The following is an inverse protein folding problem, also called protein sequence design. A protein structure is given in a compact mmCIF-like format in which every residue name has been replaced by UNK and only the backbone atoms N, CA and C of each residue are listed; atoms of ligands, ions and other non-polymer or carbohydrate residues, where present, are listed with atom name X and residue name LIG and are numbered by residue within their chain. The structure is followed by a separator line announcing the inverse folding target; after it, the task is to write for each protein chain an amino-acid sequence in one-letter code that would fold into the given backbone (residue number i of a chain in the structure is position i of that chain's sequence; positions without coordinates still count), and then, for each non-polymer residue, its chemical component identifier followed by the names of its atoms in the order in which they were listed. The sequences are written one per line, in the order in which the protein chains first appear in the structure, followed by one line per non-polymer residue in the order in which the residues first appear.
data_IF_332420180798
#
_entry.id   IF_332420180798
#
_cell.length_a   1.000
_cell.length_b   1.000
_cell.length_c   1.000
_cell.angle_alpha   90.00
_cell.angle_beta   90.00
_cell.angle_gamma   90.00
#
_symmetry.space_group_name_H-M   'P 1'
#
loop_
_entity.id
_entity.type
_entity.pdbx_description
1 polymer ?
#
# COMPACT_ATOMS: atom_id res chain seq x y z
N UNK A 1 -0.64 36.02 -10.77
CA UNK A 1 -1.83 35.28 -10.27
C UNK A 1 -1.74 34.08 -10.68
N UNK A 2 -1.56 33.30 -10.17
CA UNK A 2 -1.80 31.80 -10.53
C UNK A 2 -3.74 31.38 -9.61
N UNK A 3 -4.12 31.14 -10.22
CA UNK A 3 -5.68 30.21 -10.32
C UNK A 3 -5.57 28.92 -9.79
N UNK A 4 -4.95 28.51 -8.69
CA UNK A 4 -5.25 27.19 -7.98
C UNK A 4 -6.47 26.72 -8.08
N UNK A 5 -6.92 25.97 -9.50
CA UNK A 5 -8.15 25.75 -9.80
C UNK A 5 -8.05 24.07 -8.96
N UNK A 6 -8.83 24.72 -7.85
CA UNK A 6 -8.99 23.36 -6.75
C UNK A 6 -10.37 21.89 -8.02
N UNK A 7 -9.32 20.85 -7.90
CA UNK A 7 -10.42 19.85 -8.72
C UNK A 7 -11.68 19.56 -7.23
N UNK A 8 -12.89 19.60 -8.07
CA UNK A 8 -14.01 19.24 -7.74
C UNK A 8 -13.72 17.65 -7.10
N UNK A 9 -13.33 17.01 -5.91
CA UNK A 9 -12.94 15.83 -5.40
C UNK A 9 -14.73 15.49 -5.22
N UNK A 10 -15.07 14.34 -5.54
CA UNK A 10 -16.64 13.41 -5.34
C UNK A 10 -15.81 12.40 -5.16
N UNK A 11 -16.70 11.79 -4.13
CA UNK A 11 -16.23 10.54 -3.20
C UNK A 11 -17.41 9.85 -3.40
N UNK A 12 -17.88 8.80 -4.42
CA UNK A 12 -18.31 7.90 -4.78
C UNK A 12 -18.03 6.59 -4.05
N UNK A 13 -19.08 5.84 -3.23
CA UNK A 13 -19.34 4.39 -2.75
C UNK A 13 -18.28 3.46 -3.32
N UNK A 14 -19.16 2.89 -4.40
CA UNK A 14 -18.98 2.10 -5.10
C UNK A 14 -17.56 1.91 -5.49
N UNK A 15 -16.72 3.47 -6.04
CA UNK A 15 -15.32 3.31 -6.57
C UNK A 15 -14.76 3.64 -5.44
N UNK A 16 -14.85 3.67 -4.65
CA UNK A 16 -14.00 3.87 -3.07
C UNK A 16 -13.46 2.70 -2.84
N UNK A 17 -15.12 1.58 -3.23
CA UNK A 17 -14.80 0.42 -2.35
C UNK A 17 -13.99 -0.77 -3.28
N UNK A 18 -13.72 -0.52 -4.49
CA UNK A 18 -13.19 -0.99 -5.83
C UNK A 18 -11.61 -0.43 -5.48
N UNK A 19 -11.59 1.05 -4.90
CA UNK A 19 -10.16 1.39 -4.83
C UNK A 19 -9.59 0.78 -3.89
N UNK A 20 -10.20 0.88 -2.21
CA UNK A 20 -9.71 -0.22 -1.32
C UNK A 20 -9.18 -1.96 -1.64
N UNK A 21 -10.12 -2.09 -2.12
CA UNK A 21 -9.75 -3.87 -2.16
C UNK A 21 -8.58 -4.05 -3.59
N UNK A 22 -8.70 -3.09 -4.48
CA UNK A 22 -7.25 -2.74 -5.28
C UNK A 22 -5.99 -2.86 -4.38
N UNK A 23 -6.30 -1.88 -3.26
CA UNK A 23 -5.13 -1.47 -2.46
C UNK A 23 -4.61 -2.33 -1.79
N UNK A 24 -5.39 -3.16 -1.00
CA UNK A 24 -5.09 -4.79 -0.53
C UNK A 24 -4.57 -5.34 -1.13
N UNK A 25 -5.23 -5.69 -2.53
CA UNK A 25 -4.43 -6.50 -3.78
C UNK A 25 -3.02 -6.10 -3.46
N UNK A 26 -2.65 -5.04 -4.05
CA UNK A 26 -1.33 -4.16 -4.35
C UNK A 26 -0.38 -4.12 -2.50
N UNK A 27 -1.05 -4.15 -1.64
CA UNK A 27 -0.37 -4.09 -0.79
C UNK A 27 0.55 -5.48 0.00
N UNK A 28 -1.13 -6.34 -0.33
CA UNK A 28 -0.64 -7.73 -0.67
C UNK A 28 0.26 -8.78 -0.93
N UNK A 29 0.51 -8.22 -2.35
CA UNK A 29 1.27 -8.49 -3.58
C UNK A 29 3.15 -7.95 -3.24
N UNK A 30 2.71 -6.31 -2.35
CA UNK A 30 4.15 -6.11 -2.12
C UNK A 30 4.78 -6.53 -1.23
N UNK A 31 4.00 -6.93 -0.01
CA UNK A 31 4.24 -7.83 1.06
C UNK A 31 4.89 -9.31 1.11
N UNK A 32 4.14 -9.88 0.05
CA UNK A 32 4.65 -11.30 -0.39
C UNK A 32 5.72 -11.19 -1.08
N UNK A 33 6.06 -10.23 -2.28
CA UNK A 33 7.22 -9.78 -3.00
C UNK A 33 8.79 -9.50 -2.16
N UNK A 34 8.14 -9.14 -0.88
CA UNK A 34 9.22 -8.64 -0.27
C UNK A 34 9.56 -9.82 0.77
N UNK A 35 8.91 -10.69 0.86
CA UNK A 35 8.99 -11.73 2.25
C UNK A 35 9.71 -12.95 1.01
N UNK A 36 9.10 -12.78 -0.22
CA UNK A 36 10.07 -14.44 -1.16
C UNK A 36 11.45 -13.11 -1.47
N UNK A 37 11.81 -12.29 -1.78
CA UNK A 37 12.97 -11.20 -1.86
C UNK A 37 14.01 -12.15 -0.71
N UNK A 38 13.59 -11.52 0.39
CA UNK A 38 13.68 -11.90 1.69
C UNK A 38 14.64 -13.19 1.57
N UNK A 39 13.67 -14.27 1.67
CA UNK A 39 14.32 -15.47 1.53
C UNK A 39 15.14 -15.83 0.64
N UNK A 40 15.13 -14.86 -0.67
CA UNK A 40 15.57 -15.43 -1.33
C UNK A 40 17.29 -14.84 -1.11
N UNK A 41 17.21 -13.69 -0.48
CA UNK A 41 18.42 -13.31 -0.12
C UNK A 41 19.14 -14.10 1.10
N UNK A 42 18.71 -14.44 1.64
CA UNK A 42 18.77 -15.35 3.02
C UNK A 42 19.86 -16.77 1.99
N UNK A 43 19.09 -17.47 1.54
CA UNK A 43 19.51 -18.54 0.77
C UNK A 43 20.52 -18.23 0.04
N UNK A 44 21.18 -17.36 -0.61
CA UNK A 44 21.93 -16.63 -1.36
C UNK A 44 23.51 -16.96 0.07
N UNK A 45 22.93 -15.93 0.96
CA UNK A 45 24.04 -15.58 2.26
C UNK A 45 24.47 -16.87 2.73
N UNK A 46 23.51 -17.65 2.47
CA UNK A 46 23.53 -19.08 3.57
C UNK A 46 24.24 -20.09 2.76
N UNK A 47 24.16 -20.00 1.49
CA UNK A 47 24.72 -20.87 0.49
C UNK A 47 26.55 -20.72 0.57
N UNK A 48 27.21 -22.17 1.37
CA UNK A 48 28.43 -22.17 1.17
C UNK A 48 29.16 -22.32 0.05
N UNK A 49 28.91 -22.86 -0.96
CA UNK A 49 28.85 -23.38 -2.27
C UNK A 49 29.83 -22.15 -3.25
N UNK A 50 28.30 -21.65 -2.87
CA UNK A 50 28.89 -19.67 -3.86
C UNK A 50 29.76 -19.01 -3.04
N UNK A 51 30.73 -18.19 -3.58
CA UNK A 51 31.70 -17.25 -2.63
C UNK A 51 32.03 -16.49 -3.44
N UNK A 52 32.56 -15.50 -3.00
CA UNK A 52 33.56 -14.47 -3.30
C UNK A 52 33.01 -12.80 -3.62
N UNK A 53 33.69 -12.34 -5.04
CA UNK A 53 33.45 -10.89 -4.65
C UNK A 53 31.84 -10.70 -5.00
N UNK A 54 31.76 -11.79 -6.34
CA UNK A 54 30.36 -11.41 -7.14
C UNK A 54 29.39 -11.74 -6.33
N UNK A 55 29.12 -12.91 -5.59
CA UNK A 55 27.96 -12.97 -4.34
C UNK A 55 28.06 -11.74 -3.28
N UNK A 56 29.30 -11.27 -3.09
CA UNK A 56 29.36 -10.09 -1.89
C UNK A 56 28.24 -8.89 -3.14
N UNK A 57 28.42 -8.77 -3.75
CA UNK A 57 27.82 -7.46 -4.65
C UNK A 57 26.14 -8.00 -4.81
N UNK A 58 26.25 -9.09 -5.28
CA UNK A 58 24.61 -9.46 -5.69
C UNK A 58 24.03 -8.80 -4.35
N UNK A 59 24.34 -9.51 -3.48
CA UNK A 59 23.75 -9.53 -1.57
C UNK A 59 23.54 -8.59 -0.93
N UNK A 60 24.50 -7.26 -1.23
CA UNK A 60 24.61 -6.26 -1.36
C UNK A 60 23.68 -5.26 -2.26
N UNK A 61 23.66 -5.83 -3.47
CA UNK A 61 22.02 -4.85 -4.53
C UNK A 61 21.32 -5.90 -3.79
N UNK A 62 20.80 -6.51 -3.38
CA UNK A 62 19.42 -7.07 -2.92
C UNK A 62 19.29 -6.54 -1.71
N UNK A 63 20.34 -6.26 -0.82
CA UNK A 63 20.11 -5.55 0.20
C UNK A 63 19.37 -3.85 0.10
N UNK A 64 19.58 -3.19 -1.36
CA UNK A 64 19.14 -2.48 -1.67
C UNK A 64 17.59 -2.15 -2.16
N UNK A 65 17.59 -3.59 -3.12
CA UNK A 65 15.98 -3.42 -3.62
C UNK A 65 15.11 -3.96 -2.58
N UNK A 66 15.58 -4.83 -1.65
CA UNK A 66 14.46 -4.82 -0.61
C UNK A 66 14.42 -3.93 0.56
N UNK A 67 15.43 -2.77 0.70
CA UNK A 67 15.50 -1.02 1.15
C UNK A 67 14.21 -0.77 0.72
N UNK A 68 14.01 -0.52 -0.70
CA UNK A 68 13.21 0.77 -1.19
C UNK A 68 12.00 -0.21 -1.43
N UNK A 69 11.72 -0.93 -1.95
CA UNK A 69 10.60 -2.19 -1.63
C UNK A 69 10.20 -2.44 -0.40
N UNK A 70 10.78 -1.77 1.32
CA UNK A 70 9.81 -2.02 2.43
C UNK A 70 9.51 -0.78 2.16
N UNK A 71 10.04 0.48 1.84
CA UNK A 71 9.25 1.86 1.83
C UNK A 71 8.02 2.18 0.70
N UNK A 72 7.68 1.20 -0.08
CA UNK A 72 7.18 1.56 -1.06
C UNK A 72 5.61 0.28 -0.43
N UNK A 73 5.96 -0.64 0.35
CA UNK A 73 5.43 -1.28 0.78
C UNK A 73 4.56 -0.48 2.63
N UNK A 74 5.59 0.20 3.11
CA UNK A 74 4.81 1.01 3.81
C UNK A 74 3.99 1.87 3.63
N UNK A 75 4.33 2.42 2.88
CA UNK A 75 3.76 3.21 1.92
C UNK A 75 2.22 2.92 1.43
N UNK A 76 2.35 2.18 0.75
CA UNK A 76 1.26 1.53 0.40
C UNK A 76 0.14 0.91 1.46
N UNK A 77 0.62 0.58 2.70
CA UNK A 77 -0.18 0.27 3.87
C UNK A 77 -0.77 1.23 4.35
N UNK A 78 -0.14 2.19 4.38
CA UNK A 78 -0.54 3.68 4.69
C UNK A 78 -1.66 3.87 4.03
N UNK A 79 -1.71 4.10 2.96
CA UNK A 79 -2.36 4.54 1.56
C UNK A 79 -3.86 3.73 2.23
N UNK A 80 -3.70 2.33 1.95
CA UNK A 80 -4.68 1.16 2.11
C UNK A 80 -5.28 1.65 3.41
N UNK A 81 -4.85 2.02 4.79
CA UNK A 81 -5.12 2.82 6.09
C UNK A 81 -5.89 3.47 5.65
N UNK A 82 -5.33 4.07 5.25
CA UNK A 82 -6.40 6.09 4.95
C UNK A 82 -7.72 5.77 4.18
N UNK A 83 -7.23 5.29 3.06
CA UNK A 83 -9.18 4.57 2.77
C UNK A 83 -9.69 3.81 3.19
N UNK A 84 -9.59 2.72 4.14
CA UNK A 84 -10.24 2.30 4.61
C UNK A 84 -11.11 2.93 6.08
N UNK A 85 -10.00 4.20 6.77
CA UNK A 85 -10.59 4.88 7.57
C UNK A 85 -11.25 5.82 6.76
N UNK A 86 -11.44 6.77 6.10
CA UNK A 86 -12.12 7.27 4.64
C UNK A 86 -13.81 6.33 4.57
N UNK A 87 -13.54 5.41 4.34
CA UNK A 87 -14.90 4.65 4.10
C UNK A 87 -15.57 4.50 5.57
N UNK A 88 -15.41 4.12 6.60
CA UNK A 88 -15.31 3.94 7.71
C UNK A 88 -16.27 5.88 8.19
N UNK A 89 -15.56 6.50 8.31
CA UNK A 89 -16.25 7.47 8.03
C UNK A 89 -16.97 8.27 7.55
N UNK A 90 -17.24 8.13 5.99
CA UNK A 90 -18.47 8.53 5.05
C UNK A 90 -19.50 7.15 5.47
N UNK A 91 -19.26 6.01 6.18
CA UNK A 91 -20.09 5.19 6.42
C UNK A 91 -21.27 5.83 7.90
N UNK A 92 -20.16 5.78 8.77
CA UNK A 92 -20.50 6.25 10.16
C UNK A 92 -20.89 7.96 10.20
N UNK A 93 -20.85 9.13 9.30
CA UNK A 93 -21.69 9.86 8.94
C UNK A 93 -22.81 9.79 8.23
N UNK A 94 -22.98 8.43 7.03
CA UNK A 94 -24.11 8.59 6.10
C UNK A 94 -25.52 7.68 7.35
N UNK A 95 -24.76 7.42 8.29
CA UNK A 95 -25.47 6.95 9.63
C UNK A 95 -26.58 7.91 10.78
N UNK A 96 -25.84 8.98 10.57
CA UNK A 96 -26.79 10.26 11.48
C UNK A 96 -27.99 10.74 11.36
N UNK A 97 -28.18 10.63 12.07
CA UNK A 97 -29.59 11.09 12.39
C UNK A 97 -30.02 12.34 11.09
N UNK A 98 -29.13 13.16 11.19
CA UNK A 98 -29.18 14.41 10.13
C UNK A 98 -29.07 14.08 9.00
N UNK A 99 -28.28 12.68 8.30
CA UNK A 99 -28.63 12.44 7.07
C UNK A 99 -29.55 11.52 6.96
N UNK A 100 -30.31 10.52 8.17
CA UNK A 100 -31.39 9.90 7.93
C UNK A 100 -32.51 10.74 7.43
N UNK A 101 -32.87 12.05 8.09
CA UNK A 101 -33.75 12.72 8.15
C UNK A 101 -33.72 13.41 6.56
N UNK A 102 -32.68 14.04 6.04
CA UNK A 102 -32.33 14.73 4.93
C UNK A 102 -33.07 13.21 3.92
N UNK A 103 -32.49 11.73 3.87
CA UNK A 103 -32.94 10.77 3.15
C UNK A 103 -34.26 10.35 3.18
N UNK A 104 -35.32 10.96 3.98
CA UNK A 104 -36.58 10.34 4.49
C UNK A 104 -36.44 9.25 5.13
N UNK A 105 -35.94 8.23 6.12
CA UNK A 105 -35.43 7.35 6.43
C UNK A 105 -35.57 7.68 8.21
#
# INVERSE_FOLDING_TARGET
MGHSSKSHVEIRGAELNQAIQCMHQIDDALKTALSKGGALKSDIEVQGDWSGKNKKALVAYMDLLLQYQRRITQTVSKHAASLSSLEKHITAFSGTEEVAKIKGL
#
